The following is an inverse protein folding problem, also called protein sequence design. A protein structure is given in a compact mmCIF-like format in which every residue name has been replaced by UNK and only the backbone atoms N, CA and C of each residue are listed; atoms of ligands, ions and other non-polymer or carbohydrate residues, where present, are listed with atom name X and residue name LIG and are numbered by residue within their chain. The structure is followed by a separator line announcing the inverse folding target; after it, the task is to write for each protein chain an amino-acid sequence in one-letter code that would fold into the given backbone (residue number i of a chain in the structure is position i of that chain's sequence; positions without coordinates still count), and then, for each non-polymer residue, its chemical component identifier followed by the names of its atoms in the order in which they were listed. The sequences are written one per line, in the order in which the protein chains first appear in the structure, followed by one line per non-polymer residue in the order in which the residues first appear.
data_IF_259531036883
#
_entry.id   IF_259531036883
#
_cell.length_a   1.000
_cell.length_b   1.000
_cell.length_c   1.000
_cell.angle_alpha   90.00
_cell.angle_beta   90.00
_cell.angle_gamma   90.00
#
_symmetry.space_group_name_H-M   'P 1'
#
loop_
_entity.id
_entity.type
_entity.pdbx_description
1 polymer ?
#
# COMPACT_ATOMS: atom_id res chain seq x y z
N UNK A 1 18.20 -66.15 54.93
CA UNK A 1 17.24 -65.34 54.88
C UNK A 1 17.24 -63.99 53.99
N UNK A 2 16.46 -64.20 53.12
CA UNK A 2 16.44 -63.41 51.79
C UNK A 2 15.45 -62.30 51.55
N UNK A 3 15.66 -61.29 51.55
CA UNK A 3 15.10 -59.93 51.94
C UNK A 3 14.00 -59.46 50.88
N UNK A 4 12.62 -59.96 51.36
CA UNK A 4 11.40 -59.80 50.00
C UNK A 4 11.04 -58.32 49.56
N UNK A 5 11.77 -57.68 50.28
CA UNK A 5 11.39 -55.89 49.73
C UNK A 5 11.29 -55.42 49.28
N UNK A 6 12.82 -55.77 48.34
CA UNK A 6 12.77 -54.56 47.17
C UNK A 6 12.18 -55.00 45.98
N UNK A 7 11.90 -56.84 46.34
CA UNK A 7 11.25 -57.12 44.58
C UNK A 7 9.43 -56.08 44.44
N UNK A 8 8.51 -55.20 45.16
CA UNK A 8 7.27 -55.01 45.36
C UNK A 8 7.89 -53.39 44.92
N UNK A 9 8.54 -52.52 44.91
CA UNK A 9 8.54 -51.70 44.40
C UNK A 9 8.97 -51.04 42.76
N UNK A 10 10.06 -52.20 42.25
CA UNK A 10 10.13 -52.07 40.97
C UNK A 10 8.83 -52.84 39.95
N UNK A 11 8.13 -53.51 40.51
CA UNK A 11 6.84 -53.96 39.61
C UNK A 11 5.89 -52.90 39.76
N UNK A 12 5.72 -52.33 40.71
CA UNK A 12 4.96 -50.96 40.37
C UNK A 12 5.24 -50.07 39.57
N UNK A 13 6.30 -49.80 39.33
CA UNK A 13 7.12 -48.90 38.54
C UNK A 13 6.52 -49.20 36.96
N UNK A 14 7.12 -50.52 36.79
CA UNK A 14 7.00 -51.18 35.76
C UNK A 14 5.93 -51.08 35.06
N UNK A 15 4.63 -51.22 36.00
CA UNK A 15 3.04 -51.53 36.00
C UNK A 15 2.90 -50.12 35.61
N UNK A 16 3.40 -48.98 36.48
CA UNK A 16 2.54 -47.06 36.42
C UNK A 16 3.00 -47.24 34.30
N UNK A 17 4.20 -47.60 34.32
CA UNK A 17 4.92 -47.35 32.56
C UNK A 17 4.05 -47.53 32.14
N UNK A 18 3.76 -48.91 32.33
CA UNK A 18 2.87 -49.63 31.05
C UNK A 18 0.96 -49.24 30.74
N UNK A 19 0.98 -48.91 32.05
CA UNK A 19 -0.04 -48.50 32.02
C UNK A 19 -0.35 -47.21 31.10
N UNK A 20 0.29 -46.01 31.77
CA UNK A 20 0.83 -44.91 31.11
C UNK A 20 0.92 -44.72 29.87
N UNK A 21 1.27 -45.86 29.00
CA UNK A 21 1.76 -46.26 27.72
C UNK A 21 0.79 -46.36 27.07
N UNK A 22 -0.32 -47.68 27.72
CA UNK A 22 -1.47 -47.83 26.81
C UNK A 22 -2.62 -46.59 26.99
N UNK A 23 -2.45 -46.07 27.72
CA UNK A 23 -3.50 -44.88 28.20
C UNK A 23 -3.16 -43.67 27.13
N UNK A 24 -1.98 -43.14 26.69
CA UNK A 24 -0.99 -42.60 25.79
C UNK A 24 -1.72 -43.38 24.34
N UNK A 25 -1.38 -44.44 24.08
CA UNK A 25 -1.75 -45.11 22.75
C UNK A 25 -3.03 -44.92 22.74
N UNK A 26 -4.33 -45.13 23.75
CA UNK A 26 -5.45 -45.47 23.02
C UNK A 26 -6.44 -44.16 23.43
N UNK A 27 -5.87 -43.52 24.30
CA UNK A 27 -6.59 -41.71 25.15
C UNK A 27 -6.53 -40.77 23.80
N UNK A 28 -5.85 -40.99 22.70
CA UNK A 28 -5.72 -40.00 21.43
C UNK A 28 -6.55 -40.46 20.23
N UNK A 29 -7.75 -40.33 20.34
CA UNK A 29 -8.50 -39.91 19.60
C UNK A 29 -8.52 -38.87 18.38
N UNK A 30 -7.11 -38.67 17.78
CA UNK A 30 -6.52 -37.84 17.26
C UNK A 30 -7.93 -36.67 16.45
N UNK A 31 -8.43 -35.90 17.13
CA UNK A 31 -9.27 -35.05 16.44
C UNK A 31 -8.46 -33.87 16.28
N UNK A 32 -7.51 -33.42 15.36
CA UNK A 32 -6.89 -32.57 15.65
C UNK A 32 -7.86 -31.91 14.25
N UNK A 33 -8.43 -30.82 15.16
CA UNK A 33 -9.36 -29.95 14.34
C UNK A 33 -8.46 -29.18 13.58
N UNK A 34 -8.24 -29.08 12.36
CA UNK A 34 -7.81 -28.73 11.35
C UNK A 34 -8.84 -27.87 10.79
N UNK A 35 -9.22 -26.32 11.44
CA UNK A 35 -9.34 -25.15 10.95
C UNK A 35 -9.51 -24.72 9.80
N UNK A 36 -9.66 -25.41 8.87
CA UNK A 36 -9.92 -24.55 7.21
C UNK A 36 -10.69 -23.50 6.96
N UNK A 37 -10.59 -22.76 7.74
CA UNK A 37 -11.04 -21.56 8.25
C UNK A 37 -10.29 -20.67 7.33
N UNK A 38 -10.45 -20.12 5.65
CA UNK A 38 -9.65 -19.69 5.07
C UNK A 38 -9.92 -18.16 5.65
N UNK A 39 -10.38 -17.23 6.99
CA UNK A 39 -10.10 -16.70 7.17
C UNK A 39 -9.05 -15.90 8.14
N UNK A 40 -7.70 -15.69 7.12
CA UNK A 40 -6.99 -14.49 7.93
C UNK A 40 -7.28 -14.10 9.49
N UNK A 41 -7.41 -14.76 10.39
CA UNK A 41 -6.88 -14.06 11.46
C UNK A 41 -5.87 -13.80 12.15
N UNK A 42 -5.78 -11.92 11.46
CA UNK A 42 -4.65 -10.82 11.70
C UNK A 42 -4.45 -11.03 13.36
N UNK A 43 -3.55 -11.54 13.98
CA UNK A 43 -3.11 -11.62 15.47
C UNK A 43 -3.49 -9.34 15.49
N UNK A 44 -3.85 -8.83 16.34
CA UNK A 44 -4.14 -7.35 16.78
C UNK A 44 -2.64 -6.86 16.63
N UNK A 45 -1.87 -6.93 15.79
CA UNK A 45 -0.83 -6.35 15.30
C UNK A 45 -1.33 -5.00 15.10
N UNK A 46 -1.28 -4.05 16.14
CA UNK A 46 -1.64 -2.43 16.28
C UNK A 46 -0.93 -2.10 15.24
N UNK A 47 -1.10 -1.97 14.08
CA UNK A 47 -0.59 -1.18 12.73
C UNK A 47 -0.14 0.07 13.29
N UNK A 48 1.10 0.33 13.43
CA UNK A 48 1.72 1.35 13.95
C UNK A 48 1.12 2.45 12.42
N UNK A 49 0.62 3.37 13.50
CA UNK A 49 0.28 4.89 12.35
C UNK A 49 0.60 5.66 12.42
N UNK A 50 1.59 6.64 11.33
CA UNK A 50 2.29 7.36 11.51
C UNK A 50 1.91 8.64 11.49
N UNK A 51 1.82 9.00 13.21
CA UNK A 51 1.38 9.76 13.51
C UNK A 51 2.52 11.52 13.68
N UNK A 52 2.21 12.68 12.73
CA UNK A 52 3.19 13.50 12.47
C UNK A 52 2.26 14.77 13.44
N UNK A 53 1.02 14.53 14.05
CA UNK A 53 0.41 15.65 14.67
C UNK A 53 1.13 16.57 15.29
N UNK A 54 2.74 16.11 15.70
CA UNK A 54 3.27 16.49 17.27
C UNK A 54 4.34 17.46 16.38
N UNK A 55 4.14 17.05 15.01
CA UNK A 55 5.81 17.75 13.94
C UNK A 55 5.24 19.23 13.23
N UNK A 56 5.71 20.28 13.02
CA UNK A 56 5.27 21.71 12.46
C UNK A 56 7.06 22.37 11.28
N UNK A 57 5.47 22.70 10.31
CA UNK A 57 6.64 23.49 9.67
C UNK A 57 7.59 22.55 8.63
N UNK A 58 8.63 22.99 8.52
CA UNK A 58 9.97 21.87 7.51
C UNK A 58 9.56 20.89 7.97
N UNK A 59 9.86 19.96 9.58
CA UNK A 59 9.98 19.11 9.94
C UNK A 59 8.28 18.54 9.68
N UNK A 60 7.80 18.88 10.01
CA UNK A 60 6.01 18.16 8.98
C UNK A 60 6.29 17.97 7.73
N UNK A 61 6.86 18.92 6.97
CA UNK A 61 6.60 18.80 5.90
C UNK A 61 7.36 16.80 4.68
N UNK A 62 8.82 17.20 5.39
CA UNK A 62 9.69 16.26 5.17
C UNK A 62 9.14 15.08 5.48
N UNK A 63 8.87 14.97 7.02
CA UNK A 63 7.94 14.17 7.37
C UNK A 63 7.03 13.39 6.56
N UNK A 64 6.21 14.40 5.99
CA UNK A 64 5.01 14.20 5.19
C UNK A 64 5.69 13.45 3.79
N UNK A 65 6.18 14.51 3.37
CA UNK A 65 6.89 13.90 1.96
C UNK A 65 7.35 12.65 1.75
N UNK A 66 8.47 12.00 3.00
CA UNK A 66 8.87 11.21 2.63
C UNK A 66 7.90 9.87 3.07
N UNK A 67 7.03 10.45 4.05
CA UNK A 67 5.91 8.95 4.37
C UNK A 67 5.13 8.70 2.95
N UNK A 68 4.70 9.78 2.11
CA UNK A 68 3.73 9.48 1.28
C UNK A 68 4.77 8.62 0.07
N UNK A 69 6.30 9.03 -0.11
CA UNK A 69 6.72 8.34 -1.15
C UNK A 69 7.55 6.72 -0.91
N UNK A 70 7.52 6.62 0.68
CA UNK A 70 8.47 5.32 1.02
C UNK A 70 7.91 4.27 0.30
N UNK A 71 6.31 4.45 0.74
CA UNK A 71 5.16 3.38 0.94
C UNK A 71 4.67 2.96 -0.71
N UNK A 72 4.98 4.01 -1.44
CA UNK A 72 4.68 4.26 -3.07
C UNK A 72 5.02 3.44 -3.76
N UNK A 73 3.84 2.55 -4.53
CA UNK A 73 3.56 1.23 -5.70
C UNK A 73 2.75 1.52 -6.61
N UNK A 74 3.22 0.92 -7.44
CA UNK A 74 2.11 0.64 -8.52
C UNK A 74 1.82 -0.77 -7.91
N UNK A 75 0.22 -0.94 -7.94
CA UNK A 75 -0.40 -2.31 -7.55
C UNK A 75 -1.41 -2.29 -9.20
N UNK A 76 -1.95 -3.76 -9.44
CA UNK A 76 -2.58 -4.16 -10.99
C UNK A 76 -3.73 -4.52 -10.38
N UNK A 77 -4.74 -4.23 -10.67
CA UNK A 77 -6.06 -4.40 -10.58
C UNK A 77 -6.50 -5.42 -11.32
N UNK A 78 -6.68 -6.18 -10.45
CA UNK A 78 -7.47 -7.62 -10.17
C UNK A 78 -8.49 -7.77 -11.45
N UNK A 79 -7.65 -9.01 -12.50
CA UNK A 79 -8.57 -9.69 -13.66
C UNK A 79 -9.12 -8.66 -14.49
N UNK A 80 -7.73 -7.23 -14.82
CA UNK A 80 -7.69 -6.77 -15.33
C UNK A 80 -6.17 -6.43 -15.71
N UNK A 81 -5.96 -5.37 -16.95
CA UNK A 81 -4.86 -4.50 -17.50
C UNK A 81 -4.73 -3.72 -16.80
N UNK A 82 -5.76 -3.11 -15.97
CA UNK A 82 -5.68 -1.71 -15.21
C UNK A 82 -4.58 -1.61 -14.26
N UNK A 83 -3.81 -0.54 -14.16
CA UNK A 83 -2.96 -0.15 -12.87
C UNK A 83 -3.80 0.64 -11.97
N UNK A 84 -2.96 0.84 -10.56
CA UNK A 84 -3.22 1.51 -9.39
C UNK A 84 -1.90 2.41 -8.78
N UNK A 85 -1.52 3.35 -8.62
CA UNK A 85 -0.85 3.78 -7.64
C UNK A 85 -1.10 4.21 -6.40
N UNK A 86 -0.84 3.02 -5.26
CA UNK A 86 -0.56 3.34 -3.56
C UNK A 86 0.23 4.46 -3.26
N UNK A 87 -0.11 5.57 -2.71
CA UNK A 87 0.72 6.09 -1.67
C UNK A 87 0.76 5.94 -0.21
N UNK A 88 1.83 6.14 0.42
CA UNK A 88 1.71 6.60 2.02
C UNK A 88 0.81 7.48 2.41
N UNK A 89 -0.02 6.55 3.55
CA UNK A 89 -0.73 7.87 4.09
C UNK A 89 -0.52 7.95 5.58
N UNK A 90 -0.65 8.83 6.24
CA UNK A 90 0.09 9.94 7.64
C UNK A 90 -1.41 10.98 8.45
N UNK A 91 -0.99 11.05 9.44
CA UNK A 91 -1.72 11.60 10.51
C UNK A 91 -1.32 12.93 10.90
N UNK A 92 -1.78 14.35 10.51
CA UNK A 92 -1.10 15.70 11.16
C UNK A 92 -2.30 16.45 11.92
N UNK A 93 -1.86 17.42 12.29
CA UNK A 93 -2.34 18.35 13.09
C UNK A 93 -3.55 19.05 12.30
N UNK A 94 -4.74 18.92 12.81
CA UNK A 94 -5.96 19.80 12.30
C UNK A 94 -6.10 21.01 12.72
N UNK A 95 -6.96 22.11 12.49
CA UNK A 95 -7.00 24.01 12.63
C UNK A 95 -7.79 23.45 14.18
N UNK A 96 -8.71 22.75 14.81
CA UNK A 96 -8.45 22.35 16.07
C UNK A 96 -7.70 22.15 16.73
N UNK A 97 -6.80 21.75 16.61
CA UNK A 97 -5.21 20.93 17.51
C UNK A 97 -5.51 19.44 17.17
N UNK A 98 -6.38 18.59 17.02
CA UNK A 98 -6.87 17.41 16.83
C UNK A 98 -6.23 16.74 15.79
N UNK A 99 -5.89 15.22 16.25
CA UNK A 99 -5.42 14.54 14.65
C UNK A 99 -6.43 13.94 14.01
N UNK A 100 -5.77 14.42 12.53
CA UNK A 100 -6.60 14.75 11.35
C UNK A 100 -5.68 13.74 10.46
N UNK A 101 -6.55 12.82 9.77
CA UNK A 101 -5.82 12.05 8.08
C UNK A 101 -5.47 12.79 7.04
N UNK A 102 -4.39 12.52 6.66
CA UNK A 102 -3.97 13.39 5.73
C UNK A 102 -4.88 13.54 4.07
N UNK A 103 -6.35 12.39 3.94
CA UNK A 103 -7.17 12.91 3.24
C UNK A 103 -8.31 13.47 3.60
N UNK A 104 -8.27 14.01 4.81
CA UNK A 104 -9.02 15.25 5.27
C UNK A 104 -8.71 16.34 5.19
N UNK A 105 -7.05 16.11 4.87
CA UNK A 105 -6.59 17.83 4.85
C UNK A 105 -6.47 18.28 3.60
N UNK A 106 -5.97 17.19 2.61
CA UNK A 106 -5.79 17.30 1.55
C UNK A 106 -6.92 16.28 0.52
N UNK A 107 -8.22 16.80 0.02
CA UNK A 107 -8.84 16.35 -0.64
C UNK A 107 -8.47 16.09 -1.91
N UNK A 108 -7.47 16.12 -2.72
CA UNK A 108 -6.99 15.84 -4.17
C UNK A 108 -5.67 15.33 -3.84
N UNK A 109 -5.50 14.23 -5.05
CA UNK A 109 -4.01 13.61 -5.36
C UNK A 109 -3.99 14.33 -6.43
N UNK A 110 -2.45 15.09 -6.97
CA UNK A 110 -2.24 14.71 -8.96
C UNK A 110 -1.08 14.10 -8.78
N UNK A 111 -1.20 13.12 -9.82
CA UNK A 111 0.40 12.06 -9.70
C UNK A 111 0.94 13.04 -11.36
N UNK A 112 1.86 13.16 -11.04
CA UNK A 112 2.73 13.46 -12.88
C UNK A 112 3.92 12.68 -13.34
N UNK A 113 3.49 11.89 -14.51
CA UNK A 113 4.42 11.17 -14.97
C UNK A 113 4.76 11.19 -16.50
N UNK A 114 6.57 11.20 -16.60
CA UNK A 114 7.14 11.35 -17.82
C UNK A 114 6.99 10.16 -18.34
N UNK A 115 7.04 9.74 -19.74
CA UNK A 115 7.69 8.77 -20.63
C UNK A 115 8.98 9.13 -21.11
N UNK A 116 9.18 7.33 -20.57
CA UNK A 116 10.79 7.01 -20.95
C UNK A 116 10.92 6.71 -21.74
N UNK A 117 12.58 6.77 -22.71
CA UNK A 117 12.80 6.21 -23.98
C UNK A 117 12.32 7.31 -25.10
N UNK A 118 11.42 8.00 -25.19
CA UNK A 118 10.59 8.59 -26.10
C UNK A 118 10.84 10.37 -25.78
N UNK A 119 10.90 11.16 -26.83
CA UNK A 119 10.87 12.54 -27.32
C UNK A 119 9.91 12.97 -28.41
N UNK A 120 9.16 13.92 -28.32
CA UNK A 120 8.56 14.52 -29.28
C UNK A 120 8.81 15.98 -29.59
N UNK A 121 9.03 16.89 -30.60
CA UNK A 121 9.53 17.88 -30.43
C UNK A 121 10.80 18.43 -29.43
N UNK A 122 11.27 17.39 -28.84
CA UNK A 122 12.35 17.63 -28.19
C UNK A 122 11.67 17.85 -26.40
N UNK A 123 10.60 17.51 -26.07
CA UNK A 123 9.97 17.64 -25.08
C UNK A 123 9.09 16.10 -24.83
N UNK A 124 9.17 15.78 -23.50
CA UNK A 124 8.75 14.24 -23.49
C UNK A 124 7.28 14.33 -22.96
N UNK A 125 6.48 13.29 -23.39
CA UNK A 125 5.09 13.35 -22.82
C UNK A 125 5.20 13.41 -21.58
N UNK A 126 3.82 13.59 -21.37
CA UNK A 126 3.56 13.54 -20.18
C UNK A 126 2.98 13.53 -19.75
N UNK A 127 2.27 12.72 -18.21
CA UNK A 127 0.65 12.78 -18.10
C UNK A 127 0.42 12.41 -16.80
N UNK A 128 -0.60 13.45 -16.63
CA UNK A 128 -1.04 14.04 -15.15
C UNK A 128 -2.42 13.19 -14.94
N UNK A 129 -2.50 12.77 -13.88
CA UNK A 129 -3.56 12.20 -13.20
C UNK A 129 -3.94 12.68 -11.72
N UNK A 130 -5.13 12.75 -12.08
CA UNK A 130 -6.14 13.61 -10.88
C UNK A 130 -6.93 12.81 -10.55
N UNK A 131 -7.05 12.25 -9.17
CA UNK A 131 -7.87 11.59 -8.37
C UNK A 131 -8.41 12.03 -7.18
N UNK A 132 -9.28 11.91 -6.00
CA UNK A 132 -9.87 12.05 -4.56
C UNK A 132 -8.65 11.76 -3.90
N UNK A 133 -8.46 12.31 -2.88
CA UNK A 133 -7.39 11.61 -2.11
C UNK A 133 -8.76 10.38 -1.14
N UNK A 134 -8.65 9.69 -0.83
CA UNK A 134 -9.40 8.60 0.02
C UNK A 134 -8.62 7.41 0.89
N UNK A 135 -8.49 7.45 2.09
CA UNK A 135 -7.98 6.62 3.15
C UNK A 135 -8.39 4.60 2.20
N UNK A 136 -7.18 4.30 2.05
CA UNK A 136 -7.56 3.00 1.72
C UNK A 136 -7.20 1.91 2.86
N UNK A 137 -8.11 0.45 2.29
CA UNK A 137 -8.22 -0.09 3.38
C UNK A 137 -7.26 -0.81 4.30
N UNK A 138 -6.23 -0.37 4.13
CA UNK A 138 -5.15 -0.16 4.90
C UNK A 138 -4.75 1.48 5.13
N UNK A 139 -5.62 1.73 6.80
CA UNK A 139 -5.32 2.98 7.53
C UNK A 139 -3.90 3.69 7.12
N UNK A 140 -2.52 2.78 6.81
CA UNK A 140 -1.50 3.80 6.28
C UNK A 140 -1.13 3.69 4.90
N UNK A 141 -2.03 3.61 4.11
CA UNK A 141 -1.73 3.85 2.65
C UNK A 141 -3.45 4.96 2.14
N UNK A 142 -3.04 5.75 1.50
CA UNK A 142 -3.81 6.65 0.45
C UNK A 142 -4.42 4.96 -0.70
N UNK A 143 -6.12 5.17 -0.53
CA UNK A 143 -6.57 4.30 -1.96
C UNK A 143 -5.35 4.60 -2.69
N UNK A 144 -5.34 3.57 -4.01
CA UNK A 144 -4.74 3.12 -5.18
C UNK A 144 -5.89 3.96 -5.59
N UNK A 145 -4.75 5.23 -6.74
CA UNK A 145 -4.99 6.19 -7.77
C UNK A 145 -5.39 5.41 -8.79
N UNK A 146 -6.41 4.94 -9.66
CA UNK A 146 -6.75 4.22 -10.66
C UNK A 146 -6.39 5.25 -12.06
N UNK A 147 -6.07 3.74 -12.66
CA UNK A 147 -5.21 4.09 -14.11
C UNK A 147 -5.93 2.90 -15.10
N UNK A 148 -6.80 3.63 -15.89
CA UNK A 148 -7.80 2.76 -16.60
C UNK A 148 -7.05 2.29 -17.83
N UNK A 149 -5.63 1.69 -17.91
CA UNK A 149 -5.09 1.69 -18.88
C UNK A 149 -5.61 0.44 -19.77
N UNK A 150 -6.51 -0.25 -19.78
CA UNK A 150 -7.35 -0.80 -20.85
C UNK A 150 -8.43 0.03 -22.06
N UNK A 151 -8.55 1.18 -21.08
CA UNK A 151 -10.11 2.21 -21.54
C UNK A 151 -8.52 3.46 -22.59
N UNK A 152 -7.84 4.16 -21.68
CA UNK A 152 -6.65 4.69 -22.73
C UNK A 152 -6.03 3.78 -23.94
N UNK A 153 -5.40 2.81 -24.01
CA UNK A 153 -4.94 2.17 -24.96
C UNK A 153 -6.57 1.77 -26.35
N UNK A 154 -7.45 1.84 -25.63
CA UNK A 154 -8.82 2.34 -26.92
C UNK A 154 -8.28 3.45 -27.61
N UNK A 155 -8.21 4.91 -27.15
CA UNK A 155 -7.86 6.20 -27.03
C UNK A 155 -6.81 6.28 -28.30
N UNK A 156 -6.87 6.87 -29.43
CA UNK A 156 -5.82 7.62 -30.48
C UNK A 156 -4.88 8.57 -29.25
N UNK A 157 -3.38 7.67 -29.54
CA UNK A 157 -2.60 8.64 -28.95
C UNK A 157 -2.69 10.02 -29.30
N UNK A 158 -2.87 11.00 -28.41
CA UNK A 158 -2.28 12.40 -28.58
C UNK A 158 -2.76 13.13 -27.69
N UNK A 159 -2.61 14.85 -27.54
CA UNK A 159 -3.14 15.66 -26.78
C UNK A 159 -4.50 15.15 -26.05
N UNK A 160 -4.99 14.83 -25.20
CA UNK A 160 -6.34 14.61 -24.38
C UNK A 160 -6.28 14.91 -23.12
N UNK A 161 -7.24 14.89 -23.04
CA UNK A 161 -8.06 14.98 -21.15
C UNK A 161 -9.16 13.92 -21.44
N UNK A 162 -8.75 12.70 -20.56
CA UNK A 162 -10.00 12.07 -20.17
C UNK A 162 -10.62 11.95 -18.80
N UNK A 163 -11.51 11.69 -19.08
CA UNK A 163 -12.73 11.79 -17.55
C UNK A 163 -13.40 10.32 -17.55
N UNK A 164 -12.45 9.80 -16.52
CA UNK A 164 -13.35 8.51 -15.83
C UNK A 164 -14.11 8.51 -14.81
N UNK A 165 -15.18 8.66 -15.01
CA UNK A 165 -16.67 9.02 -13.59
C UNK A 165 -16.81 7.44 -13.11
N UNK A 166 -16.49 6.30 -13.29
CA UNK A 166 -17.14 5.39 -12.57
C UNK A 166 -16.79 5.29 -11.21
N UNK A 167 -16.92 4.21 -10.42
CA UNK A 167 -16.56 4.03 -8.66
C UNK A 167 -15.37 5.00 -8.07
N UNK A 168 -14.61 5.01 -8.78
CA UNK A 168 -12.91 6.10 -8.18
C UNK A 168 -12.99 7.05 -9.14
N UNK A 169 -13.58 8.34 -9.01
CA UNK A 169 -13.37 9.52 -10.32
C UNK A 169 -11.71 9.80 -10.54
N UNK A 170 -11.43 9.86 -11.93
CA UNK A 170 -10.09 10.37 -12.29
C UNK A 170 -10.44 10.81 -13.44
N UNK A 171 -9.01 12.44 -13.51
CA UNK A 171 -9.15 12.82 -14.69
C UNK A 171 -7.53 12.51 -14.69
N UNK A 172 -7.36 12.11 -16.36
CA UNK A 172 -6.25 11.63 -16.95
C UNK A 172 -6.05 12.63 -18.04
N UNK A 173 -4.79 14.10 -17.74
CA UNK A 173 -4.23 14.65 -19.21
C UNK A 173 -3.17 14.17 -19.90
N UNK A 174 -2.87 13.76 -21.15
CA UNK A 174 -2.23 13.69 -21.61
C UNK A 174 -1.66 15.26 -22.43
N UNK A 175 -0.06 15.72 -22.42
CA UNK A 175 0.63 16.14 -22.94
C UNK A 175 2.02 15.61 -23.92
N UNK A 176 2.02 16.48 -25.01
CA UNK A 176 3.30 16.03 -25.93
C UNK A 176 3.29 14.10 -26.32
N UNK A 177 1.95 13.78 -26.25
CA UNK A 177 2.24 12.28 -26.94
C UNK A 177 1.45 12.20 -28.35
N UNK A 178 2.54 11.82 -29.36
CA UNK A 178 2.11 11.56 -30.78
C UNK A 178 2.36 10.27 -31.47
N UNK A 179 1.80 9.68 -32.45
CA UNK A 179 1.63 8.92 -32.99
C UNK A 179 1.84 6.98 -32.07
N UNK A 180 2.02 6.91 -30.96
CA UNK A 180 2.12 5.95 -30.46
C UNK A 180 2.29 6.54 -29.00
N UNK A 181 1.27 5.22 -28.19
CA UNK A 181 1.39 5.42 -26.97
C UNK A 181 2.84 5.08 -26.08
N UNK A 182 3.44 5.42 -25.08
CA UNK A 182 4.26 5.44 -24.41
C UNK A 182 4.27 4.44 -23.46
N UNK A 183 5.35 3.43 -23.63
CA UNK A 183 5.34 1.92 -23.03
C UNK A 183 5.43 2.21 -21.56
N UNK A 184 6.59 3.00 -21.23
CA UNK A 184 7.44 3.00 -19.91
C UNK A 184 7.26 4.30 -18.80
N UNK A 185 6.16 4.66 -18.04
CA UNK A 185 6.08 5.76 -17.05
C UNK A 185 6.47 6.12 -16.24
N UNK A 186 7.12 6.94 -15.97
CA UNK A 186 8.09 7.28 -14.59
C UNK A 186 7.27 8.66 -13.95
N UNK A 187 7.17 8.15 -12.42
CA UNK A 187 6.86 9.29 -11.57
C UNK A 187 7.54 10.37 -11.24
N UNK A 188 7.37 11.38 -11.96
CA UNK A 188 7.70 12.61 -11.45
C UNK A 188 7.71 13.77 -10.60
N UNK A 189 6.57 13.57 -10.47
CA UNK A 189 6.15 14.66 -9.08
C UNK A 189 4.90 14.37 -8.68
N UNK A 190 4.61 13.95 -6.85
CA UNK A 190 3.35 14.35 -5.98
C UNK A 190 2.93 15.02 -5.68
N UNK A 191 1.39 15.87 -5.56
CA UNK A 191 1.35 16.52 -5.40
C UNK A 191 -0.24 16.34 -4.02
N UNK A 192 -0.26 16.87 -3.42
CA UNK A 192 -1.85 16.87 -2.33
C UNK A 192 -1.96 17.90 -2.06
N UNK A 193 -3.11 18.53 -2.27
CA UNK A 193 -4.00 19.54 -2.49
C UNK A 193 -5.32 19.44 -1.54
N UNK A 194 -5.85 20.93 -0.51
CA UNK A 194 -7.28 20.77 -1.13
C UNK A 194 -7.93 21.89 -2.07
N UNK A 195 -8.65 21.36 -2.71
CA UNK A 195 -9.45 22.44 -3.90
C UNK A 195 -10.08 23.46 -3.23
N UNK A 196 -10.53 23.65 -1.80
CA UNK A 196 -11.48 24.26 -1.43
C UNK A 196 -10.31 25.45 -0.59
N UNK A 197 -9.90 24.97 0.09
CA UNK A 197 -8.25 26.23 0.91
C UNK A 197 -6.96 26.17 -0.07
N UNK A 198 -6.98 27.23 -0.53
CA UNK A 198 -5.89 27.79 -0.90
C UNK A 198 -4.64 27.72 0.29
N UNK A 199 -3.95 26.94 -0.93
CA UNK A 199 -2.16 27.34 0.46
C UNK A 199 -1.85 26.18 1.04
N UNK A 200 -2.83 25.27 1.09
CA UNK A 200 -3.01 24.10 1.55
C UNK A 200 -2.80 22.83 0.78
N UNK A 201 -1.42 23.01 0.61
CA UNK A 201 -0.29 22.10 -0.80
C UNK A 201 0.36 20.95 -0.18
N UNK A 202 0.34 19.90 -0.76
CA UNK A 202 2.12 19.34 -0.24
C UNK A 202 2.54 18.75 -1.64
N UNK A 203 3.39 19.49 -1.84
CA UNK A 203 4.37 18.65 -2.98
C UNK A 203 5.87 18.35 -3.32
N UNK A 204 5.93 17.19 -3.91
CA UNK A 204 6.98 16.51 -3.97
C UNK A 204 7.24 16.62 -5.45
N UNK A 205 8.39 17.33 -5.72
CA UNK A 205 9.50 17.51 -6.43
C UNK A 205 9.76 16.12 -7.19
N UNK A 206 10.54 16.18 -8.63
CA UNK A 206 11.42 15.28 -8.97
C UNK A 206 12.85 15.10 -8.58
N UNK A 207 13.46 15.92 -7.87
CA UNK A 207 14.50 15.86 -6.77
C UNK A 207 14.25 15.05 -6.07
N UNK A 208 13.49 15.34 -4.78
CA UNK A 208 12.83 15.14 -4.03
C UNK A 208 11.66 13.30 -4.51
N UNK A 209 11.28 13.30 -5.10
CA UNK A 209 11.03 11.61 -5.70
C UNK A 209 12.66 10.63 -6.15
N UNK A 210 13.26 11.42 -6.84
CA UNK A 210 14.65 10.46 -6.67
C UNK A 210 15.44 10.44 -5.80
N UNK A 211 15.67 11.48 -4.74
CA UNK A 211 15.89 11.35 -3.06
C UNK A 211 15.19 10.30 -2.83
N UNK A 212 13.79 10.39 -2.26
CA UNK A 212 13.06 10.03 -1.29
C UNK A 212 12.91 8.03 -2.18
N UNK A 213 12.70 7.70 -3.21
CA UNK A 213 12.62 6.62 -4.21
C UNK A 213 14.15 6.27 -5.02
N UNK A 214 14.98 7.03 -4.02
CA UNK A 214 16.58 6.18 -4.48
C UNK A 214 16.97 5.34 -4.66
N UNK A 215 16.32 3.91 -3.85
CA UNK A 215 16.27 2.67 -4.28
C UNK A 215 15.56 1.77 -5.09
N UNK A 216 14.34 2.71 -6.00
CA UNK A 216 13.45 2.26 -6.95
C UNK A 216 12.59 3.45 -7.70
N UNK A 217 12.69 3.69 -8.39
CA UNK A 217 12.01 4.73 -8.91
C UNK A 217 10.46 3.99 -8.82
N UNK A 218 9.63 4.99 -9.43
CA UNK A 218 7.99 4.25 -9.02
C UNK A 218 7.83 4.42 -11.01
N UNK A 219 8.18 2.85 -11.40
CA UNK A 219 7.69 3.16 -12.79
C UNK A 219 6.45 2.33 -12.98
N UNK A 220 5.59 2.40 -14.26
CA UNK A 220 4.51 1.83 -14.84
C UNK A 220 5.14 1.01 -16.03
N UNK A 221 4.43 0.14 -16.70
CA UNK A 221 4.48 -0.35 -18.08
C UNK A 221 3.44 -1.01 -18.46
N UNK A 222 3.28 -0.63 -19.70
CA UNK A 222 1.99 -1.67 -20.54
C UNK A 222 1.92 -0.94 -22.02
#
# INVERSE_FOLDING_TARGET
MHDSRVLSGSVLVICAALIGSWVSLRSWDGISYYYLDSDKRHPAAVRKVFDFSHLEGSALELASQKRLLSDARVVAVAESQDLGVELGHFITRGEAGGKQFACHAYDRVELTFYAEGMAIAGEKPLMIVEADCRIGDDINRISAIPIPVSKILQENPGELELQYMEENPVLIRFDHVAGQWPREWTLFSVKLYNQRVHGQELFIDNRQVQEISAKNSIKMTW
#
